data_IF_913109328193
#
_entry.id   IF_913109328193
#
_cell.length_a   1.000
_cell.length_b   1.000
_cell.length_c   1.000
_cell.angle_alpha   90.00
_cell.angle_beta   90.00
_cell.angle_gamma   90.00
#
_symmetry.space_group_name_H-M   'P 1'
#
loop_
_entity.id
_entity.type
_entity.pdbx_description
1 polymer ?
#
# COMPACT_ATOMS: atom_id res chain seq x y z
N UNK A 1 44.25 -18.11 -30.99
CA UNK A 1 44.06 -19.64 -29.71
C UNK A 1 44.10 -19.15 -28.62
N UNK A 2 43.73 -17.38 -28.76
CA UNK A 2 43.36 -17.00 -26.90
C UNK A 2 41.45 -17.47 -26.67
N UNK A 3 41.01 -18.14 -27.15
CA UNK A 3 39.71 -18.55 -26.84
C UNK A 3 39.36 -19.96 -26.03
N UNK A 4 40.06 -20.77 -25.57
CA UNK A 4 40.24 -21.84 -24.54
C UNK A 4 40.59 -21.55 -23.41
N UNK A 5 41.73 -20.60 -22.61
CA UNK A 5 42.38 -20.20 -21.64
C UNK A 5 41.61 -19.60 -20.70
N UNK A 6 40.07 -19.05 -20.97
CA UNK A 6 39.44 -18.57 -20.09
C UNK A 6 38.09 -19.39 -19.76
N UNK A 7 38.51 -20.49 -19.48
CA UNK A 7 37.38 -21.39 -19.06
C UNK A 7 37.77 -21.39 -17.55
N UNK A 8 37.15 -20.64 -17.05
CA UNK A 8 36.80 -20.20 -15.39
C UNK A 8 36.73 -21.19 -14.72
N UNK A 9 38.01 -21.88 -13.88
CA UNK A 9 37.79 -23.17 -13.41
C UNK A 9 36.17 -23.46 -12.71
N UNK A 10 36.12 -24.50 -12.47
CA UNK A 10 35.35 -25.05 -11.80
C UNK A 10 35.13 -24.17 -9.94
N UNK A 11 35.72 -24.42 -9.60
CA UNK A 11 35.96 -23.32 -7.65
C UNK A 11 36.13 -22.20 -8.91
N UNK A 12 36.45 -21.32 -9.06
CA UNK A 12 36.61 -19.71 -9.56
C UNK A 12 35.11 -19.67 -9.49
N UNK A 13 33.95 -20.51 -11.01
CA UNK A 13 32.74 -20.24 -10.88
C UNK A 13 31.69 -20.25 -9.55
N UNK A 14 32.05 -21.33 -8.95
CA UNK A 14 31.71 -21.56 -7.66
C UNK A 14 31.86 -20.49 -6.47
N UNK A 15 33.22 -19.33 -6.23
CA UNK A 15 33.06 -18.29 -5.62
C UNK A 15 31.93 -17.28 -6.59
N UNK A 16 31.78 -17.43 -7.76
CA UNK A 16 31.38 -15.98 -8.49
C UNK A 16 30.22 -16.13 -8.38
N UNK A 17 29.22 -17.52 -8.13
CA UNK A 17 28.01 -17.72 -8.16
C UNK A 17 27.66 -17.05 -7.05
N UNK A 18 28.48 -17.55 -5.71
CA UNK A 18 28.34 -17.31 -4.24
C UNK A 18 28.99 -15.71 -3.89
N UNK A 19 29.44 -15.16 -4.94
CA UNK A 19 29.65 -13.89 -4.08
C UNK A 19 28.31 -12.88 -4.84
N UNK A 20 27.95 -13.48 -6.08
CA UNK A 20 26.32 -13.22 -6.56
C UNK A 20 25.56 -12.97 -5.68
N UNK A 21 25.26 -14.31 -5.11
CA UNK A 21 24.14 -14.60 -4.12
C UNK A 21 24.64 -13.51 -2.87
N UNK A 22 25.27 -13.02 -2.42
CA UNK A 22 25.80 -12.68 -1.02
C UNK A 22 25.55 -10.88 -1.96
N UNK A 23 25.65 -10.61 -2.92
CA UNK A 23 25.44 -9.23 -3.74
C UNK A 23 24.21 -8.69 -3.51
N UNK A 24 23.18 -10.47 -3.73
CA UNK A 24 21.82 -10.43 -4.40
C UNK A 24 20.78 -9.88 -2.74
N UNK A 25 21.89 -10.53 -1.29
CA UNK A 25 21.34 -10.67 -0.85
C UNK A 25 21.34 -8.89 0.27
N UNK A 26 22.65 -8.78 -0.13
CA UNK A 26 23.06 -6.73 0.27
C UNK A 26 21.60 -6.25 0.02
N UNK A 27 21.30 -6.67 -1.72
CA UNK A 27 20.49 -5.17 -2.37
C UNK A 27 19.42 -5.59 -1.88
N UNK A 28 18.94 -6.71 -1.40
CA UNK A 28 17.26 -7.16 -0.51
C UNK A 28 17.28 -6.14 0.45
N UNK A 29 18.51 -6.18 0.97
CA UNK A 29 18.70 -6.05 2.36
C UNK A 29 18.17 -4.22 2.53
N UNK A 30 19.47 -3.39 1.50
CA UNK A 30 19.82 -2.11 1.40
C UNK A 30 18.18 -1.36 0.99
N UNK A 31 17.87 -2.19 0.35
CA UNK A 31 16.18 -1.88 -0.32
C UNK A 31 15.13 -1.97 0.54
N UNK A 32 14.71 -2.91 1.71
CA UNK A 32 14.52 -3.04 2.53
C UNK A 32 14.36 -1.87 4.03
N UNK A 33 15.80 -1.86 3.84
CA UNK A 33 16.64 -0.38 4.80
C UNK A 33 15.96 0.92 4.24
N UNK A 34 15.88 1.29 2.91
CA UNK A 34 15.37 2.38 2.32
C UNK A 34 13.93 2.49 2.22
N UNK A 35 12.78 1.39 2.46
CA UNK A 35 11.45 1.01 2.05
C UNK A 35 11.56 1.30 3.77
N UNK A 36 12.10 1.01 4.84
CA UNK A 36 11.59 0.98 6.21
C UNK A 36 12.09 2.43 6.67
N UNK A 37 13.38 3.61 6.40
CA UNK A 37 13.33 4.44 6.06
C UNK A 37 12.32 5.24 5.83
N UNK A 38 11.68 5.32 5.04
CA UNK A 38 10.59 6.05 4.13
C UNK A 38 9.60 5.71 4.93
N UNK A 39 9.18 4.53 5.80
CA UNK A 39 8.36 4.24 6.29
C UNK A 39 7.93 4.79 7.36
N UNK A 40 9.48 5.14 7.99
CA UNK A 40 9.50 5.62 9.50
C UNK A 40 9.07 7.10 9.05
N UNK A 41 9.90 7.85 7.97
CA UNK A 41 9.48 8.93 7.77
C UNK A 41 8.34 9.85 7.60
N UNK A 42 7.28 8.83 7.03
CA UNK A 42 5.72 9.08 6.48
C UNK A 42 5.21 8.52 7.89
N UNK A 43 5.54 7.92 8.74
CA UNK A 43 5.14 7.46 10.19
C UNK A 43 5.45 8.73 10.98
N UNK A 44 6.27 9.66 10.73
CA UNK A 44 6.71 10.72 11.73
C UNK A 44 6.08 11.84 11.17
N UNK A 45 5.69 11.89 10.10
CA UNK A 45 5.47 13.14 9.43
C UNK A 45 3.77 13.37 9.45
N UNK A 46 3.08 12.00 9.34
CA UNK A 46 1.58 11.49 9.55
C UNK A 46 1.23 11.48 11.20
N UNK A 47 1.96 11.11 11.98
CA UNK A 47 1.89 10.70 13.31
C UNK A 47 1.97 12.00 14.45
N UNK A 48 1.56 13.63 13.50
CA UNK A 48 0.55 13.97 14.91
C UNK A 48 -0.41 14.96 14.05
N UNK A 49 -2.06 14.42 14.45
CA UNK A 49 -2.32 13.74 15.52
C UNK A 49 -3.30 12.62 15.53
N UNK A 50 -3.03 11.44 16.46
CA UNK A 50 -3.74 10.76 16.59
C UNK A 50 -2.86 9.54 17.51
N UNK A 51 -2.42 9.99 19.02
CA UNK A 51 -1.80 9.59 19.21
C UNK A 51 -2.17 8.51 20.20
N UNK A 52 -3.12 7.79 20.06
CA UNK A 52 -3.73 6.84 21.00
C UNK A 52 -4.18 5.24 19.79
N UNK A 53 -2.89 4.46 20.28
CA UNK A 53 -3.47 2.79 20.28
C UNK A 53 -2.02 2.21 19.89
N UNK A 54 -1.03 2.32 20.74
CA UNK A 54 0.17 1.31 21.18
C UNK A 54 -0.84 0.14 22.08
N UNK A 55 -1.65 -0.67 21.31
CA UNK A 55 -1.91 -2.21 21.96
C UNK A 55 -1.13 -3.62 21.23
N UNK A 56 -0.22 -3.97 21.63
CA UNK A 56 0.11 -5.05 21.60
C UNK A 56 -0.71 -6.42 21.11
N UNK A 57 -0.62 -6.94 19.88
CA UNK A 57 -0.89 -8.15 19.77
C UNK A 57 -0.15 -9.42 19.04
N UNK A 58 0.92 -9.83 19.58
CA UNK A 58 0.90 -11.14 19.23
C UNK A 58 -0.28 -11.87 19.27
N UNK A 59 0.31 -13.12 18.32
CA UNK A 59 -1.11 -14.09 17.82
C UNK A 59 -2.03 -13.71 17.50
N UNK A 60 -2.73 -13.73 16.27
CA UNK A 60 -3.83 -15.07 15.74
C UNK A 60 -3.14 -15.73 14.28
N UNK A 61 -2.80 -16.72 14.11
CA UNK A 61 -2.61 -17.46 13.31
C UNK A 61 -4.20 -18.08 12.98
N UNK A 62 -4.57 -17.53 12.00
CA UNK A 62 -5.63 -18.33 11.46
C UNK A 62 -5.67 -17.51 9.77
N UNK A 63 -5.11 -18.02 9.17
CA UNK A 63 -5.87 -18.74 7.82
C UNK A 63 -7.08 -18.07 7.26
N UNK A 64 -7.50 -17.94 6.53
CA UNK A 64 -8.17 -18.21 5.17
C UNK A 64 -8.18 -16.75 4.38
N UNK A 65 -7.77 -17.26 2.91
CA UNK A 65 -8.16 -17.21 1.76
C UNK A 65 -8.50 -15.83 1.32
N UNK A 66 -7.86 -15.82 -0.21
CA UNK A 66 -8.11 -14.04 -0.53
C UNK A 66 -9.39 -14.45 -1.32
N UNK A 67 -10.80 -13.58 -1.00
CA UNK A 67 -11.78 -13.33 -1.34
C UNK A 67 -11.71 -12.04 -2.66
N UNK A 68 -11.78 -13.18 -3.82
CA UNK A 68 -12.15 -12.57 -5.06
C UNK A 68 -13.55 -11.99 -4.47
N UNK A 69 -13.82 -10.93 -5.15
CA UNK A 69 -14.97 -10.39 -6.14
C UNK A 69 -16.28 -10.55 -5.49
N UNK A 70 -16.41 -10.56 -4.49
CA UNK A 70 -17.71 -10.35 -3.78
C UNK A 70 -18.53 -9.08 -3.74
N UNK A 71 -19.31 -8.46 -4.54
CA UNK A 71 -19.74 -7.08 -5.33
C UNK A 71 -20.85 -6.98 -3.44
N UNK A 72 -20.60 -6.14 -3.13
CA UNK A 72 -20.99 -5.37 -1.79
C UNK A 72 -22.45 -5.21 -2.14
N UNK A 73 -23.35 -4.98 -1.80
CA UNK A 73 -25.12 -4.23 -2.12
C UNK A 73 -24.79 -2.93 -2.73
N UNK A 74 -24.89 -2.81 -3.92
CA UNK A 74 -25.04 -1.56 -4.58
C UNK A 74 -24.87 -0.22 -4.08
N UNK A 75 -25.42 -0.40 -2.26
CA UNK A 75 -25.87 0.72 -1.58
C UNK A 75 -24.74 1.08 -0.37
N UNK A 76 -23.68 0.49 -0.22
CA UNK A 76 -22.56 0.68 0.87
C UNK A 76 -21.33 1.00 0.13
N UNK A 77 -21.26 2.63 1.04
CA UNK A 77 -19.91 3.02 0.70
C UNK A 77 -18.92 2.41 1.31
N UNK A 78 -17.70 1.94 0.52
CA UNK A 78 -16.52 1.39 1.41
C UNK A 78 -15.40 2.28 2.38
N UNK A 79 -16.36 2.71 3.89
CA UNK A 79 -15.14 2.85 4.70
C UNK A 79 -16.05 4.09 5.55
N UNK A 80 -15.31 4.89 6.08
CA UNK A 80 -15.24 5.95 7.17
C UNK A 80 -15.09 7.14 6.29
N UNK A 81 -16.49 7.92 5.83
CA UNK A 81 -16.53 9.23 5.54
C UNK A 81 -16.62 10.35 6.33
N UNK A 82 -15.20 11.20 6.29
CA UNK A 82 -15.42 12.39 6.63
C UNK A 82 -16.13 13.69 6.53
N UNK A 83 -17.14 14.07 6.86
CA UNK A 83 -17.64 15.37 6.45
C UNK A 83 -17.72 16.93 7.45
N UNK A 84 -17.11 17.78 6.90
CA UNK A 84 -16.84 18.91 7.14
C UNK A 84 -18.26 19.93 6.67
N UNK A 85 -19.07 20.60 7.84
CA UNK A 85 -19.74 21.20 7.46
C UNK A 85 -20.33 20.76 5.95
N UNK A 86 -21.20 19.58 6.40
CA UNK A 86 -21.72 19.19 5.27
C UNK A 86 -22.49 18.26 5.28
N UNK A 87 -24.02 17.99 5.02
CA UNK A 87 -24.80 17.32 5.53
C UNK A 87 -25.27 16.13 4.89
N UNK A 88 -25.13 14.75 5.49
CA UNK A 88 -25.18 13.44 4.97
C UNK A 88 -26.29 13.31 3.37
N UNK A 89 -27.08 14.07 3.41
CA UNK A 89 -27.91 14.10 2.14
C UNK A 89 -27.38 14.34 1.01
N UNK A 90 -26.75 15.70 1.14
CA UNK A 90 -26.07 16.23 0.20
C UNK A 90 -24.75 15.62 0.14
N UNK A 91 -24.28 15.09 1.22
CA UNK A 91 -22.82 14.27 0.97
C UNK A 91 -23.45 13.05 -0.43
N UNK A 92 -24.34 12.12 0.04
CA UNK A 92 -25.40 11.41 -0.83
C UNK A 92 -25.29 11.86 -2.30
N UNK A 93 -26.13 12.83 -2.56
CA UNK A 93 -26.14 13.52 -3.38
C UNK A 93 -24.91 13.55 -4.44
N UNK A 94 -24.09 14.09 -3.41
CA UNK A 94 -22.69 14.00 -4.21
C UNK A 94 -21.83 12.95 -4.54
N UNK A 95 -21.59 11.95 -4.07
CA UNK A 95 -21.56 10.63 -4.02
C UNK A 95 -22.37 9.93 -5.47
N UNK A 96 -23.35 10.20 -5.75
CA UNK A 96 -24.55 9.70 -6.49
C UNK A 96 -24.09 10.18 -7.78
N UNK A 97 -23.77 11.51 -7.89
CA UNK A 97 -23.41 12.57 -9.28
C UNK A 97 -21.64 11.99 -9.75
N UNK A 98 -20.71 12.42 -8.87
CA UNK A 98 -19.53 12.11 -9.31
C UNK A 98 -19.50 10.53 -9.48
N UNK A 99 -20.34 9.25 -9.39
CA UNK A 99 -20.04 8.00 -9.13
C UNK A 99 -20.87 8.09 -11.03
N UNK A 100 -21.87 8.72 -11.16
CA UNK A 100 -22.51 8.51 -12.88
C UNK A 100 -21.14 9.69 -13.89
N UNK A 101 -20.94 10.71 -13.15
CA UNK A 101 -20.00 11.20 -14.19
C UNK A 101 -18.54 10.62 -14.27
N UNK A 102 -18.18 9.83 -13.11
CA UNK A 102 -16.55 8.94 -13.59
C UNK A 102 -17.26 7.50 -14.13
N UNK A 103 -18.24 7.02 -14.22
CA UNK A 103 -18.78 5.86 -14.94
C UNK A 103 -18.06 4.78 -13.50
N UNK A 104 -17.91 4.66 -12.38
CA UNK A 104 -17.20 4.30 -11.22
C UNK A 104 -18.53 3.76 -10.46
N UNK A 105 -19.11 2.62 -10.68
CA UNK A 105 -19.87 2.28 -9.16
C UNK A 105 -19.73 2.53 -7.84
N UNK A 106 -20.15 3.38 -7.13
CA UNK A 106 -20.07 3.05 -5.35
C UNK A 106 -19.72 2.06 -4.92
N UNK A 107 -19.50 0.57 -5.20
CA UNK A 107 -19.02 -0.22 -4.48
C UNK A 107 -17.40 0.15 -4.81
N UNK A 108 -16.98 0.42 -5.62
CA UNK A 108 -15.62 0.71 -6.49
C UNK A 108 -14.89 2.20 -5.78
N UNK A 109 -15.67 3.24 -5.67
CA UNK A 109 -15.75 4.19 -5.46
C UNK A 109 -15.51 4.56 -3.79
N UNK A 110 -14.56 5.37 -3.13
CA UNK A 110 -14.42 5.60 -2.24
C UNK A 110 -13.81 7.05 -1.81
N UNK A 111 -14.92 7.88 -1.08
CA UNK A 111 -14.57 9.11 -0.57
C UNK A 111 -14.16 9.39 1.33
N UNK A 112 -12.96 9.72 0.53
CA UNK A 112 -12.26 10.23 2.08
C UNK A 112 -12.72 11.32 3.22
N UNK A 113 -12.81 12.49 2.06
CA UNK A 113 -13.61 13.44 3.05
C UNK A 113 -14.87 14.22 1.88
N UNK A 114 -15.42 15.53 2.41
CA UNK A 114 -16.52 16.08 1.76
C UNK A 114 -16.47 17.56 2.63
N UNK A 115 -15.99 18.68 1.57
CA UNK A 115 -15.61 19.73 2.46
C UNK A 115 -16.25 20.69 1.84
N UNK A 116 -16.94 21.98 2.77
CA UNK A 116 -17.78 22.99 2.02
C UNK A 116 -16.86 23.81 2.25
N UNK A 117 -16.91 25.00 0.99
CA UNK A 117 -15.44 25.66 0.76
C UNK A 117 -16.36 27.04 0.55
N UNK A 118 -16.25 28.10 1.67
CA UNK A 118 -16.78 29.47 1.45
C UNK A 118 -16.09 30.21 0.70
N UNK A 119 -16.19 30.16 -0.43
CA UNK A 119 -15.52 31.77 -1.20
C UNK A 119 -15.71 32.88 -0.68
N UNK A 120 -14.62 33.47 -0.42
CA UNK A 120 -14.53 34.81 0.32
C UNK A 120 -14.74 36.17 -0.86
#
# INVERSE_FOLDING_TARGET
MYLLDSVMSIGEALNVSITGIVVVFIVLVVLAVLVQLLSKLIRLFVKEPNAKNAKKSDAVKEVVKPQDGVALPENQTLGTLNLYKTDEKTAAVIMAIVSKESGVPLNRLKFNSIKLIENK
#
